data_IF_013791276290
#
_entry.id   IF_013791276290
#
_cell.length_a   1.000
_cell.length_b   1.000
_cell.length_c   1.000
_cell.angle_alpha   90.00
_cell.angle_beta   90.00
_cell.angle_gamma   90.00
#
_symmetry.space_group_name_H-M   'P 1'
#
loop_
_entity.id
_entity.type
_entity.pdbx_description
1 polymer ?
#
# COMPACT_ATOMS: atom_id res chain seq x y z
N UNK A 1 -20.78 -27.83 0.83
CA UNK A 1 -19.12 -28.38 0.69
C UNK A 1 -18.38 -27.30 1.99
N UNK A 2 -17.45 -28.18 2.56
CA UNK A 2 -16.77 -27.66 4.05
C UNK A 2 -16.33 -26.46 3.95
N UNK A 3 -16.39 -25.88 4.66
CA UNK A 3 -15.56 -24.23 4.73
C UNK A 3 -14.65 -24.85 5.57
N UNK A 4 -13.12 -24.56 5.08
CA UNK A 4 -11.80 -24.98 5.25
C UNK A 4 -11.57 -23.41 5.65
N UNK A 5 -11.77 -22.57 7.14
CA UNK A 5 -11.59 -21.78 7.56
C UNK A 5 -10.35 -21.81 8.25
N UNK A 6 -9.13 -21.33 7.57
CA UNK A 6 -7.67 -21.14 8.44
C UNK A 6 -7.77 -21.50 10.06
N UNK A 7 -7.49 -22.37 10.67
CA UNK A 7 -7.29 -22.17 12.11
C UNK A 7 -6.66 -20.97 12.85
N UNK A 8 -7.16 -20.03 13.38
CA UNK A 8 -6.31 -19.12 14.16
C UNK A 8 -5.32 -19.36 14.34
N UNK A 9 -5.30 -21.05 15.13
CA UNK A 9 -3.37 -21.24 15.10
C UNK A 9 -2.70 -21.17 14.47
N UNK A 10 -3.20 -21.79 13.04
CA UNK A 10 -2.18 -21.55 11.78
C UNK A 10 -2.19 -20.62 10.80
N UNK A 11 -2.76 -19.29 11.51
CA UNK A 11 -2.63 -17.78 10.99
C UNK A 11 -1.55 -17.40 12.20
N UNK A 12 -1.88 -17.72 13.44
CA UNK A 12 -0.83 -17.14 14.15
C UNK A 12 0.28 -17.42 14.06
N UNK A 13 0.45 -19.05 14.05
CA UNK A 13 2.02 -19.24 13.49
C UNK A 13 2.80 -19.27 12.49
N UNK A 14 1.53 -18.76 11.21
CA UNK A 14 2.40 -17.81 9.78
C UNK A 14 3.04 -16.79 10.33
N UNK A 15 1.82 -16.03 10.65
CA UNK A 15 2.59 -14.43 11.19
C UNK A 15 3.91 -14.50 12.09
N UNK A 16 3.74 -15.58 13.30
CA UNK A 16 5.22 -15.59 14.11
C UNK A 16 6.53 -16.11 13.11
N UNK A 17 6.31 -17.37 11.98
CA UNK A 17 7.13 -17.43 11.16
C UNK A 17 7.27 -16.61 9.89
N UNK A 18 6.51 -15.35 9.76
CA UNK A 18 7.09 -14.34 8.94
C UNK A 18 7.69 -13.68 9.49
N UNK A 19 7.41 -13.30 10.69
CA UNK A 19 8.61 -12.09 11.37
C UNK A 19 9.70 -12.78 11.39
N UNK A 20 9.92 -14.03 11.76
CA UNK A 20 11.36 -14.95 12.04
C UNK A 20 12.37 -14.73 11.08
N UNK A 21 11.36 -14.43 9.72
CA UNK A 21 12.03 -14.82 8.65
C UNK A 21 12.60 -13.13 8.51
N UNK A 22 11.88 -12.33 8.62
CA UNK A 22 11.88 -10.94 8.46
C UNK A 22 12.91 -10.29 9.43
N UNK A 23 13.42 -11.13 10.47
CA UNK A 23 14.43 -10.35 11.55
C UNK A 23 15.63 -11.37 11.22
N UNK A 24 15.64 -12.16 10.29
CA UNK A 24 16.92 -13.02 9.43
C UNK A 24 17.17 -12.02 8.47
N UNK A 25 16.65 -11.51 7.96
CA UNK A 25 16.94 -10.64 6.61
C UNK A 25 17.55 -9.38 6.45
N UNK A 26 17.54 -8.72 7.99
CA UNK A 26 18.18 -7.39 8.33
C UNK A 26 19.36 -8.18 8.82
N UNK A 27 20.22 -9.16 8.86
CA UNK A 27 21.43 -9.55 9.10
C UNK A 27 22.25 -10.26 7.81
N UNK A 28 22.14 -9.47 6.78
CA UNK A 28 22.96 -10.25 5.84
C UNK A 28 23.01 -8.91 4.87
N UNK A 29 23.14 -8.10 5.26
CA UNK A 29 23.85 -6.69 4.45
C UNK A 29 25.52 -6.86 5.01
N UNK A 30 26.48 -7.14 3.45
CA UNK A 30 27.61 -6.95 3.63
C UNK A 30 28.02 -5.86 4.14
N UNK A 31 28.96 -5.47 5.29
CA UNK A 31 29.82 -3.83 5.55
C UNK A 31 29.98 -3.73 4.52
N UNK A 32 29.66 -2.00 4.35
CA UNK A 32 30.09 -1.00 3.52
C UNK A 32 31.13 -0.91 3.41
N UNK A 33 32.00 -1.36 2.51
CA UNK A 33 33.80 -1.50 1.99
C UNK A 33 33.88 0.35 2.06
N UNK A 34 34.48 1.05 3.38
CA UNK A 34 35.24 2.23 3.28
C UNK A 34 36.29 2.05 2.13
N UNK A 35 36.12 3.43 1.39
CA UNK A 35 37.20 4.34 0.72
C UNK A 35 37.98 3.40 -0.45
N UNK A 36 37.83 3.82 -1.60
CA UNK A 36 38.71 4.70 -2.49
C UNK A 36 38.56 5.17 -3.71
N UNK A 37 39.12 5.98 -4.19
CA UNK A 37 39.17 7.06 -5.40
C UNK A 37 40.73 5.68 -6.34
N UNK A 38 40.17 5.77 -6.86
CA UNK A 38 41.01 5.49 -8.61
C UNK A 38 42.58 4.83 -8.49
N UNK A 39 42.36 3.82 -9.25
CA UNK A 39 43.94 2.95 -10.26
C UNK A 39 44.91 1.77 -9.94
N UNK A 40 44.22 0.96 -10.62
CA UNK A 40 45.43 0.51 -11.49
C UNK A 40 44.36 -0.90 -12.05
N UNK A 41 44.84 -0.87 -13.35
CA UNK A 41 44.07 -2.47 -14.09
C UNK A 41 44.91 -3.54 -13.90
N UNK A 42 44.07 -4.63 -13.40
CA UNK A 42 44.82 -6.00 -13.70
C UNK A 42 43.37 -6.94 -13.56
N UNK A 43 43.05 -7.77 -14.38
CA UNK A 43 42.77 -9.09 -14.31
C UNK A 43 41.61 -9.89 -13.13
N UNK A 44 40.54 -9.75 -13.87
CA UNK A 44 40.06 -11.14 -13.31
C UNK A 44 38.50 -11.37 -13.14
N UNK A 45 37.82 -11.74 -13.58
CA UNK A 45 36.46 -12.86 -13.28
C UNK A 45 35.17 -11.49 -13.18
N UNK A 46 33.96 -12.05 -13.82
CA UNK A 46 32.83 -11.68 -13.38
C UNK A 46 31.91 -11.09 -12.93
N UNK A 47 30.95 -10.38 -13.06
CA UNK A 47 29.79 -10.48 -12.95
C UNK A 47 28.68 -9.81 -13.30
N UNK A 48 27.68 -9.89 -14.10
CA UNK A 48 26.11 -9.34 -14.11
C UNK A 48 26.02 -8.27 -13.16
N UNK A 49 26.04 -7.23 -13.26
CA UNK A 49 24.60 -6.23 -12.63
C UNK A 49 23.78 -5.49 -13.91
N UNK A 50 22.88 -6.23 -14.43
CA UNK A 50 21.76 -5.72 -14.90
C UNK A 50 21.26 -5.08 -13.73
N UNK A 51 21.01 -3.47 -14.46
CA UNK A 51 20.31 -2.83 -13.02
C UNK A 51 18.59 -3.73 -13.66
N UNK A 52 17.85 -4.16 -12.51
CA UNK A 52 16.56 -4.22 -12.93
C UNK A 52 15.65 -2.78 -12.81
N UNK A 53 15.58 -2.47 -14.04
CA UNK A 53 14.56 -0.89 -14.26
C UNK A 53 13.14 -1.61 -13.80
N UNK A 54 13.10 -2.32 -12.58
CA UNK A 54 11.84 -2.44 -12.13
C UNK A 54 11.24 -1.43 -11.44
N UNK A 55 10.26 -1.18 -10.54
CA UNK A 55 9.87 -0.51 -9.45
C UNK A 55 10.38 1.12 -10.11
N UNK A 56 10.58 1.50 -11.29
CA UNK A 56 9.91 2.78 -11.57
C UNK A 56 8.04 2.71 -11.62
N UNK A 57 7.61 3.15 -10.31
CA UNK A 57 6.07 3.64 -10.15
C UNK A 57 5.65 3.25 -11.43
N UNK A 58 4.62 2.13 -10.99
CA UNK A 58 3.47 2.51 -12.62
C UNK A 58 2.82 3.68 -12.68
N UNK A 59 3.37 4.58 -13.60
CA UNK A 59 2.58 6.40 -12.84
C UNK A 59 0.84 6.04 -13.23
N UNK A 60 0.19 5.06 -13.85
CA UNK A 60 -1.19 4.85 -13.86
C UNK A 60 -1.83 3.73 -13.74
N UNK A 61 -1.81 3.08 -12.45
CA UNK A 61 -2.86 2.79 -12.17
C UNK A 61 -4.35 3.86 -12.11
N UNK A 62 -4.93 3.18 -13.10
CA UNK A 62 -6.44 4.08 -12.84
C UNK A 62 -7.09 4.20 -11.99
N UNK A 63 -6.65 5.10 -10.97
CA UNK A 63 -7.78 5.38 -10.17
C UNK A 63 -9.09 5.28 -10.46
N UNK A 64 -9.67 4.52 -9.42
CA UNK A 64 -10.98 4.02 -9.63
C UNK A 64 -11.99 5.07 -8.95
N UNK A 65 -12.92 5.76 -9.59
CA UNK A 65 -13.64 6.94 -9.27
C UNK A 65 -13.84 6.59 -7.86
N UNK A 66 -14.31 5.38 -7.18
CA UNK A 66 -14.43 5.61 -5.93
C UNK A 66 -13.00 5.97 -5.17
N UNK A 67 -11.90 6.18 -5.84
CA UNK A 67 -10.56 6.03 -5.03
C UNK A 67 -10.41 7.68 -5.36
N UNK A 68 -10.39 8.19 -6.36
CA UNK A 68 -10.73 9.79 -6.48
C UNK A 68 -11.69 10.59 -5.23
N UNK A 69 -13.29 9.86 -4.88
CA UNK A 69 -13.81 9.67 -4.20
C UNK A 69 -13.80 10.39 -3.25
N UNK A 70 -13.20 8.85 -2.22
CA UNK A 70 -12.28 8.70 -1.36
C UNK A 70 -10.89 9.95 -0.79
N UNK A 71 -10.24 10.03 -1.78
CA UNK A 71 -9.18 11.15 -1.77
C UNK A 71 -9.82 12.17 -1.09
N UNK A 72 -11.13 12.82 -1.69
CA UNK A 72 -11.45 14.20 -1.21
C UNK A 72 -12.20 13.93 0.34
N UNK A 73 -11.48 14.28 1.60
CA UNK A 73 -12.50 13.93 2.89
C UNK A 73 -13.59 14.91 2.79
N UNK A 74 -13.42 15.94 2.31
CA UNK A 74 -14.66 16.67 2.37
C UNK A 74 -16.40 16.15 1.79
N UNK A 75 -15.90 15.97 0.68
CA UNK A 75 -17.36 15.20 -0.31
C UNK A 75 -17.22 13.64 0.17
N UNK A 76 -16.63 13.18 0.56
CA UNK A 76 -16.43 12.00 1.31
C UNK A 76 -17.55 12.05 2.55
N UNK A 77 -17.08 13.01 3.23
CA UNK A 77 -17.78 13.21 4.53
C UNK A 77 -19.39 13.83 4.57
N UNK A 78 -19.29 14.65 3.20
CA UNK A 78 -20.69 14.99 2.75
C UNK A 78 -21.71 13.84 2.27
N UNK A 79 -21.23 13.01 1.88
CA UNK A 79 -21.83 11.82 1.16
C UNK A 79 -22.20 11.19 2.55
N UNK A 80 -21.43 11.05 3.53
CA UNK A 80 -21.32 10.05 4.42
C UNK A 80 -22.95 10.58 5.26
N UNK A 81 -22.42 11.75 5.54
CA UNK A 81 -23.92 12.34 6.34
C UNK A 81 -25.01 12.74 5.20
N UNK A 82 -24.92 12.86 4.20
CA UNK A 82 -26.04 12.47 3.37
C UNK A 82 -26.92 10.74 3.21
N UNK A 83 -25.95 10.10 3.45
CA UNK A 83 -26.31 8.55 3.62
C UNK A 83 -26.97 8.66 4.73
N UNK A 84 -26.22 9.04 6.02
CA UNK A 84 -26.60 8.75 7.58
C UNK A 84 -28.10 9.57 7.70
N UNK A 85 -27.83 10.65 6.83
CA UNK A 85 -29.53 11.78 7.27
C UNK A 85 -30.62 11.07 6.89
N UNK A 86 -30.64 10.63 5.34
CA UNK A 86 -31.71 9.85 4.47
C UNK A 86 -32.19 8.63 5.09
N UNK A 87 -31.00 7.88 5.97
CA UNK A 87 -31.29 6.45 6.65
C UNK A 87 -32.59 7.09 7.72
N UNK A 88 -31.73 8.00 8.61
CA UNK A 88 -32.62 8.33 9.69
C UNK A 88 -33.63 9.41 9.39
N UNK A 89 -33.90 9.81 8.39
CA UNK A 89 -35.30 10.37 7.77
C UNK A 89 -35.29 12.03 8.00
N UNK A 90 -34.15 12.54 7.38
CA UNK A 90 -34.09 14.14 7.55
C UNK A 90 -34.36 14.97 6.84
N UNK A 91 -34.94 15.93 7.09
CA UNK A 91 -35.38 16.78 6.15
C UNK A 91 -34.91 17.00 5.18
N UNK A 92 -36.02 16.83 3.63
CA UNK A 92 -35.54 16.76 2.33
C UNK A 92 -35.23 18.47 2.17
N UNK A 93 -34.94 19.58 3.11
CA UNK A 93 -34.27 20.58 2.55
C UNK A 93 -32.75 20.64 3.02
N UNK A 94 -32.71 19.91 4.23
CA UNK A 94 -31.12 20.10 4.50
C UNK A 94 -30.25 18.83 3.65
N UNK A 95 -30.71 17.45 2.98
CA UNK A 95 -30.87 16.83 1.92
C UNK A 95 -30.41 17.43 0.89
N UNK A 96 -31.60 18.47 0.68
CA UNK A 96 -31.14 19.58 -0.51
C UNK A 96 -30.00 20.13 -0.46
N UNK A 97 -29.63 21.12 0.64
CA UNK A 97 -28.60 21.74 1.13
C UNK A 97 -27.50 20.93 0.90
N UNK A 98 -27.39 19.96 1.33
CA UNK A 98 -26.03 19.57 1.61
C UNK A 98 -25.59 18.72 -0.09
N UNK A 99 -26.77 18.42 -0.69
CA UNK A 99 -26.87 17.71 -2.15
C UNK A 99 -25.94 19.36 -3.37
N UNK A 100 -26.29 20.08 -2.40
CA UNK A 100 -25.99 21.72 -3.05
C UNK A 100 -24.55 22.00 -3.48
N UNK A 101 -24.10 21.78 -1.87
CA UNK A 101 -22.68 21.88 -1.48
C UNK A 101 -21.86 20.74 -2.31
N UNK A 102 -22.44 19.67 -2.40
CA UNK A 102 -21.71 18.79 -3.68
C UNK A 102 -21.74 18.83 -5.20
N UNK A 103 -22.01 20.08 -5.53
CA UNK A 103 -22.09 20.63 -6.90
C UNK A 103 -21.38 21.78 -7.24
#
# INVERSE_FOLDING_TARGET
MPSNMPDARAVEEALRRAREMQGRSAHHAPPPPEKSTEESPQGNAETSTEIPKEFQAAPNRPLSPLDTLLKDKERTLLLALLLLLYNEGGSAELLFALFYLLI
#
